data_IF_395581143331
#
_entry.id   IF_395581143331
#
_cell.length_a   1.000
_cell.length_b   1.000
_cell.length_c   1.000
_cell.angle_alpha   90.00
_cell.angle_beta   90.00
_cell.angle_gamma   90.00
#
_symmetry.space_group_name_H-M   'P 1'
#
loop_
_entity.id
_entity.type
_entity.pdbx_description
1 polymer ?
#
# COMPACT_ATOMS: atom_id res chain seq x y z
N UNK A 1 9.28 -2.45 10.53
CA UNK A 1 9.25 -1.40 9.33
C UNK A 1 8.24 -1.66 8.97
N UNK A 2 7.14 -0.36 9.40
CA UNK A 2 5.43 -0.58 9.15
C UNK A 2 4.91 -0.13 7.73
N UNK A 3 5.49 -0.58 6.57
CA UNK A 3 5.48 -0.59 5.09
C UNK A 3 5.75 -2.07 4.44
N UNK A 4 5.40 -2.30 3.51
CA UNK A 4 5.59 -3.06 2.21
C UNK A 4 4.22 -4.61 3.05
N UNK A 5 3.62 -4.23 3.56
CA UNK A 5 2.27 -4.44 4.03
C UNK A 5 1.90 -5.81 2.76
N UNK A 6 1.35 -5.17 1.48
CA UNK A 6 0.97 -5.55 0.43
C UNK A 6 1.91 -4.86 -0.91
N UNK A 7 1.94 -5.82 -1.84
CA UNK A 7 2.85 -5.29 -3.07
C UNK A 7 2.91 -6.36 -4.22
N UNK A 8 3.47 -6.26 -5.56
CA UNK A 8 3.23 -7.15 -6.70
C UNK A 8 3.47 -8.58 -6.31
N UNK A 9 3.63 -9.11 -5.23
CA UNK A 9 4.01 -10.65 -4.69
C UNK A 9 2.63 -11.57 -3.96
N UNK A 10 1.60 -10.33 -3.95
CA UNK A 10 0.08 -10.65 -3.83
C UNK A 10 -0.40 -10.93 -4.89
N UNK A 11 -1.64 -11.57 -5.57
CA UNK A 11 -2.59 -12.30 -6.61
C UNK A 11 -3.38 -11.15 -6.46
N UNK A 12 -3.47 -9.98 -5.95
CA UNK A 12 -4.79 -8.79 -5.39
C UNK A 12 -3.57 -7.52 -4.95
N UNK A 13 -4.51 -6.52 -5.04
CA UNK A 13 -4.44 -5.46 -4.74
C UNK A 13 -4.43 -5.28 -3.14
N UNK A 14 -3.57 -4.33 -2.42
CA UNK A 14 -3.50 -3.96 -1.29
C UNK A 14 -2.75 -2.47 -1.07
N UNK A 15 -2.66 -2.28 0.15
CA UNK A 15 -1.70 -0.74 0.61
C UNK A 15 -0.54 -1.22 1.29
N UNK A 16 -0.02 -0.17 0.61
CA UNK A 16 1.94 -0.55 1.24
C UNK A 16 1.78 -0.11 2.51
N UNK A 17 1.25 0.68 3.18
CA UNK A 17 1.27 0.81 4.63
C UNK A 17 -0.09 1.29 5.36
N UNK A 18 -1.05 0.55 5.42
CA UNK A 18 -1.95 1.35 5.81
C UNK A 18 -1.93 1.21 7.29
N UNK A 19 -2.78 2.55 8.11
CA UNK A 19 -2.76 2.73 9.45
C UNK A 19 -3.53 1.74 10.22
N UNK A 20 -4.62 1.17 10.02
CA UNK A 20 -5.73 0.24 10.04
C UNK A 20 -5.83 -0.92 9.45
N UNK A 21 -6.58 -1.96 9.92
CA UNK A 21 -7.20 -3.28 8.91
C UNK A 21 -8.10 -2.08 8.58
N UNK A 22 -8.43 -3.20 7.39
CA UNK A 22 -9.70 -2.82 6.28
C UNK A 22 -11.19 -4.12 6.60
N UNK A 23 -11.94 -3.85 5.93
CA UNK A 23 -13.26 -4.92 5.91
C UNK A 23 -13.07 -6.22 5.17
N UNK A 24 -11.95 -5.56 3.95
CA UNK A 24 -11.54 -6.71 3.52
C UNK A 24 -10.38 -7.89 3.94
N UNK A 25 -9.40 -7.64 5.00
CA UNK A 25 -9.13 -8.17 5.70
C UNK A 25 -9.78 -9.54 6.73
N UNK A 26 -9.67 -10.20 5.92
CA UNK A 26 -11.14 -11.46 6.86
C UNK A 26 -10.34 -12.07 7.34
N UNK A 27 -8.95 -12.64 7.03
CA UNK A 27 -8.19 -13.57 7.81
C UNK A 27 -7.27 -13.21 8.99
N UNK A 28 -6.93 -14.05 10.14
CA UNK A 28 -6.03 -13.37 11.50
C UNK A 28 -4.80 -12.84 11.05
N UNK A 29 -4.05 -13.22 10.05
CA UNK A 29 -2.77 -12.50 9.34
C UNK A 29 -3.20 -11.15 8.99
N UNK A 30 -4.28 -10.94 7.55
CA UNK A 30 -4.30 -9.98 7.27
C UNK A 30 -4.78 -8.64 8.03
N UNK A 31 -5.06 -8.96 9.20
CA UNK A 31 -5.76 -8.24 10.33
C UNK A 31 -4.38 -7.44 11.21
N UNK A 32 -3.49 -8.67 10.96
CA UNK A 32 -2.39 -7.86 11.12
C UNK A 32 -1.39 -7.00 10.23
N UNK A 33 -1.49 -7.11 9.19
CA UNK A 33 -0.90 -6.29 8.27
C UNK A 33 -1.06 -4.58 7.98
N UNK A 34 -1.24 -4.41 9.06
CA UNK A 34 -0.84 -2.62 9.24
C UNK A 34 -0.35 -1.84 10.51
N UNK A 35 -0.02 -0.63 10.31
CA UNK A 35 0.70 -0.14 10.99
C UNK A 35 0.23 -0.43 12.35
N UNK A 36 -1.22 -0.05 13.02
CA UNK A 36 -1.03 0.23 14.44
C UNK A 36 -1.52 -1.21 14.92
N UNK A 37 -1.49 -2.40 14.37
CA UNK A 37 -1.72 -3.44 15.26
C UNK A 37 0.01 -4.12 15.13
N UNK A 38 1.22 -4.00 14.11
CA UNK A 38 2.80 -3.68 14.12
C UNK A 38 3.33 -3.03 15.23
N UNK A 39 2.84 -1.90 15.89
CA UNK A 39 3.30 -1.07 16.90
C UNK A 39 2.74 -1.45 18.08
N UNK A 40 1.20 -1.76 18.19
CA UNK A 40 0.98 -2.49 19.23
C UNK A 40 1.52 -3.76 19.82
N UNK A 41 1.75 -4.85 18.76
CA UNK A 41 2.75 -6.10 19.06
C UNK A 41 4.23 -5.83 19.53
N UNK A 42 4.60 -4.99 19.32
CA UNK A 42 6.06 -4.64 19.71
C UNK A 42 6.03 -4.10 21.01
N UNK A 43 4.90 -3.52 21.53
CA UNK A 43 4.83 -2.16 22.69
C UNK A 43 3.85 -3.90 23.83
N UNK A 44 3.41 -3.99 23.35
CA UNK A 44 2.65 -5.86 23.87
C UNK A 44 3.90 -6.79 23.99
N UNK A 45 5.08 -7.00 23.77
CA UNK A 45 6.27 -7.77 23.68
C UNK A 45 7.07 -6.94 24.65
N UNK A 46 6.71 -5.76 25.43
CA UNK A 46 7.41 -4.75 25.98
C UNK A 46 8.37 -4.07 25.50
N UNK A 47 8.38 -3.47 24.47
CA UNK A 47 9.61 -2.34 23.68
C UNK A 47 8.53 -1.28 24.04
N UNK A 48 9.68 -0.20 24.88
CA UNK A 48 9.57 1.06 25.03
C UNK A 48 8.94 2.26 23.95
N UNK A 49 7.81 2.47 24.20
CA UNK A 49 7.58 3.52 23.42
C UNK A 49 8.00 4.78 22.97
N UNK A 50 8.79 4.88 23.79
CA UNK A 50 9.90 5.97 23.18
C UNK A 50 10.46 5.51 22.31
N UNK A 51 11.21 4.67 22.28
CA UNK A 51 12.09 3.88 21.52
C UNK A 51 12.18 3.12 20.47
N UNK A 52 10.46 2.93 20.10
CA UNK A 52 9.73 2.37 18.72
C UNK A 52 9.59 3.93 17.54
N UNK A 53 10.56 3.62 16.45
CA UNK A 53 10.54 4.78 15.53
C UNK A 53 9.43 4.34 14.18
N UNK A 54 8.18 4.69 14.04
CA UNK A 54 7.44 4.61 12.94
C UNK A 54 8.06 4.51 11.91
N UNK A 55 7.97 3.73 10.59
CA UNK A 55 8.29 3.85 9.42
C UNK A 55 6.90 4.98 8.57
N UNK A 56 7.64 5.70 8.03
CA UNK A 56 6.88 6.07 6.87
C UNK A 56 7.24 6.03 6.09
N UNK A 57 6.55 5.47 4.48
CA UNK A 57 6.45 5.26 3.46
C UNK A 57 6.88 6.54 2.19
N UNK A 58 8.21 7.04 1.73
CA UNK A 58 7.68 7.83 0.59
C UNK A 58 7.61 7.05 -1.07
N UNK A 59 6.63 5.77 -1.07
CA UNK A 59 7.05 5.24 -1.94
C UNK A 59 5.15 4.52 -1.61
N UNK A 60 5.03 4.08 -3.11
CA UNK A 60 3.66 3.43 -3.35
C UNK A 60 4.05 1.99 -3.90
N UNK A 61 3.85 1.26 -3.44
CA UNK A 61 3.34 -0.31 -4.26
C UNK A 61 2.41 -0.46 -5.45
N UNK A 62 3.07 -0.72 -6.89
CA UNK A 62 1.59 -0.82 -7.69
C UNK A 62 1.84 -2.17 -8.36
N UNK A 63 0.41 -1.95 -8.92
CA UNK A 63 -0.13 -3.25 -9.28
C UNK A 63 -0.67 -3.36 -11.07
N UNK A 64 -0.25 -4.17 -11.84
CA UNK A 64 -1.11 -4.33 -12.53
C UNK A 64 -2.08 -4.90 -12.59
N UNK A 65 -3.88 -4.71 -13.18
CA UNK A 65 -5.07 -5.03 -12.83
C UNK A 65 -5.29 -6.06 -13.79
N UNK A 66 -6.07 -7.09 -13.50
CA UNK A 66 -6.49 -8.13 -14.64
C UNK A 66 -7.85 -7.75 -15.59
N UNK A 67 -8.44 -6.55 -14.20
CA UNK A 67 -9.50 -6.34 -15.72
C UNK A 67 -9.18 -4.88 -14.69
N UNK A 68 -9.49 -3.76 -16.13
CA UNK A 68 -9.28 -2.14 -15.12
C UNK A 68 -10.94 -1.54 -14.88
N UNK A 69 -11.92 -2.26 -15.18
CA UNK A 69 -12.60 -2.24 -13.84
C UNK A 69 -13.08 -2.35 -12.27
N UNK A 70 -12.18 -3.75 -12.43
CA UNK A 70 -12.48 -4.37 -11.14
C UNK A 70 -10.77 -3.44 -10.84
N UNK A 71 -10.75 -2.43 -10.03
CA UNK A 71 -9.48 -1.36 -9.55
C UNK A 71 -9.63 -1.29 -7.77
N UNK A 72 -10.46 -2.12 -7.24
CA UNK A 72 -10.76 -1.80 -5.83
C UNK A 72 -9.40 -2.19 -5.06
N UNK A 73 -9.73 -2.22 -3.51
CA UNK A 73 -8.93 -2.74 -2.80
C UNK A 73 -9.34 -4.32 -2.93
N UNK A 74 -8.30 -5.42 -2.80
CA UNK A 74 -8.65 -6.67 -3.39
C UNK A 74 -9.24 -7.27 -4.97
N UNK A 75 -8.43 -6.31 -5.70
CA UNK A 75 -9.05 -6.52 -6.97
C UNK A 75 -7.75 -7.78 -7.57
N UNK A 76 -7.99 -8.54 -8.67
CA UNK A 76 -7.44 -9.45 -9.02
C UNK A 76 -5.73 -8.48 -9.96
N UNK A 77 -4.34 -9.21 -9.61
CA UNK A 77 -3.72 -8.23 -9.68
C UNK A 77 -3.18 -9.59 -10.81
N UNK A 78 -2.87 -9.06 -12.53
CA UNK A 78 -1.99 -9.74 -13.32
C UNK A 78 0.06 -9.88 -12.62
N UNK A 79 0.41 -9.15 -11.75
CA UNK A 79 1.69 -8.69 -11.62
C UNK A 79 2.00 -7.48 -11.06
N UNK A 80 3.44 -7.10 -11.37
CA UNK A 80 3.68 -5.80 -10.79
C UNK A 80 3.51 -4.33 -11.54
N UNK A 81 3.06 -3.61 -11.11
CA UNK A 81 2.79 -2.10 -12.12
C UNK A 81 3.79 -1.63 -13.03
N UNK A 82 4.09 -1.25 -13.91
CA UNK A 82 5.28 -0.87 -14.55
C UNK A 82 6.02 0.27 -13.59
N UNK A 83 7.33 0.21 -14.13
CA UNK A 83 8.39 0.85 -12.82
C UNK A 83 8.87 1.89 -13.43
N UNK A 84 8.51 2.70 -12.85
CA UNK A 84 8.80 4.33 -12.44
C UNK A 84 9.87 4.73 -13.03
N UNK A 85 10.36 6.01 -13.69
CA UNK A 85 11.00 6.51 -14.78
C UNK A 85 12.72 6.49 -14.06
N UNK A 86 12.54 6.79 -12.78
CA UNK A 86 13.58 6.69 -12.01
C UNK A 86 14.12 5.74 -11.02
N UNK A 87 13.16 5.27 -10.43
CA UNK A 87 13.22 3.97 -9.12
C UNK A 87 13.29 2.91 -10.30
N UNK A 88 12.97 2.48 -11.33
CA UNK A 88 13.41 1.57 -12.95
C UNK A 88 13.15 0.18 -11.54
N UNK A 89 12.18 -0.03 -11.04
CA UNK A 89 11.66 -1.26 -10.09
C UNK A 89 10.49 -1.10 -10.32
N UNK A 90 9.76 -2.32 -10.95
CA UNK A 90 8.05 -2.61 -11.42
C UNK A 90 7.90 -3.27 -9.65
N UNK A 91 6.62 -2.84 -9.81
CA UNK A 91 6.00 -2.98 -8.72
C UNK A 91 5.89 -1.87 -7.40
N UNK A 92 6.78 -0.60 -7.89
CA UNK A 92 7.19 0.13 -7.49
C UNK A 92 6.82 1.63 -7.44
N UNK A 93 6.59 3.05 -7.22
CA UNK A 93 6.65 4.11 -7.37
C UNK A 93 6.88 4.86 -6.37
N UNK A 94 7.90 5.98 -6.65
CA UNK A 94 8.49 7.05 -5.58
C UNK A 94 7.18 8.06 -5.43
N UNK A 95 7.16 8.73 -4.45
CA UNK A 95 6.18 9.81 -4.14
C UNK A 95 6.31 11.03 -5.42
N UNK A 96 7.87 11.43 -5.43
CA UNK A 96 7.80 12.35 -6.69
C UNK A 96 7.63 11.36 -8.32
N UNK A 97 8.02 10.47 -8.14
CA UNK A 97 7.14 9.68 -9.74
C UNK A 97 5.96 10.06 -9.46
N UNK A 98 4.75 9.82 -8.59
CA UNK A 98 3.69 9.58 -8.69
C UNK A 98 3.28 10.94 -9.21
N UNK A 99 3.90 12.08 -8.20
CA UNK A 99 3.43 13.57 -8.24
C UNK A 99 3.80 14.06 -9.86
N UNK A 100 4.78 13.45 -10.84
CA UNK A 100 5.04 14.21 -12.29
C UNK A 100 3.70 13.32 -12.79
N UNK A 101 3.43 11.97 -12.47
CA UNK A 101 2.17 11.51 -13.31
C UNK A 101 1.09 12.39 -13.08
N UNK A 102 0.92 12.58 -11.55
CA UNK A 102 -0.34 13.74 -11.72
C UNK A 102 -0.99 15.03 -12.33
N UNK A 103 0.85 14.92 -12.88
CA UNK A 103 0.84 16.46 -13.01
C UNK A 103 0.43 16.35 -14.65
N UNK A 104 1.05 15.25 -15.63
CA UNK A 104 1.11 14.67 -17.10
C UNK A 104 -0.59 14.32 -17.26
N UNK A 105 -0.80 13.03 -16.71
CA UNK A 105 -2.19 12.08 -17.01
C UNK A 105 -3.01 12.45 -15.91
N UNK A 106 -4.35 11.78 -16.33
CA UNK A 106 -5.54 11.79 -15.75
C UNK A 106 -5.46 10.92 -14.30
N UNK A 107 -5.58 10.96 -13.37
CA UNK A 107 -5.80 9.47 -12.48
C UNK A 107 -6.76 10.01 -11.41
N UNK A 108 -7.88 8.39 -11.18
CA UNK A 108 -8.57 8.72 -10.18
C UNK A 108 -8.08 8.31 -8.69
N UNK A 109 -8.01 8.90 -7.79
CA UNK A 109 -7.55 8.82 -6.30
C UNK A 109 -9.29 8.02 -5.43
N UNK A 110 -8.58 7.28 -4.68
CA UNK A 110 -9.67 6.89 -3.95
C UNK A 110 -9.33 6.26 -2.92
N UNK A 111 -9.62 7.62 -1.59
CA UNK A 111 -9.01 7.22 -0.54
C UNK A 111 -9.98 6.30 0.77
N UNK A 112 -9.18 5.70 1.60
CA UNK A 112 -9.84 4.60 2.19
C UNK A 112 -10.23 5.02 4.01
N UNK A 113 -11.41 5.58 4.55
CA UNK A 113 -11.54 5.90 5.67
C UNK A 113 -11.19 5.01 7.08
N UNK A 114 -11.82 4.04 6.70
CA UNK A 114 -10.84 2.73 7.65
C UNK A 114 -9.52 2.53 8.02
N UNK A 115 -8.80 2.45 6.42
CA UNK A 115 -7.20 2.69 6.50
C UNK A 115 -6.24 3.68 6.87
N UNK A 116 -7.18 4.77 6.24
CA UNK A 116 -6.77 6.21 6.22
C UNK A 116 -5.34 6.07 5.41
N UNK A 117 -5.64 5.94 3.97
CA UNK A 117 -4.88 5.85 3.39
C UNK A 117 -5.69 5.89 1.75
N UNK A 118 -4.75 6.12 1.22
CA UNK A 118 -5.66 6.36 -0.72
C UNK A 118 -4.58 5.72 -1.50
N UNK A 119 -5.23 5.11 -2.65
CA UNK A 119 -4.88 4.95 -3.99
C UNK A 119 -4.74 5.60 -5.15
N UNK A 120 -4.33 5.61 -6.26
CA UNK A 120 -4.73 6.31 -7.33
C UNK A 120 -4.57 5.02 -8.53
N UNK A 121 -5.78 5.39 -9.55
CA UNK A 121 -5.52 4.47 -10.91
C UNK A 121 -5.88 4.91 -12.08
N UNK A 122 -4.82 4.66 -13.21
CA UNK A 122 -5.27 4.92 -14.55
C UNK A 122 -5.37 3.66 -15.48
N UNK A 123 -6.15 4.07 -16.33
CA UNK A 123 -7.05 2.97 -17.41
C UNK A 123 -7.22 3.66 -18.71
#
# INVERSE_FOLDING_TARGET
>A
MTYDMHGSWDPYTGFNSPLYSGAKDVTGLQQQLNVNASIHYWIGLGAPKEKIVMGIPSYGRTFTLVDSSANGIGAPAAGPGKAGQYSREAGMIGYNELCEKFLSEKWDITCNEQQLVCYATSG
#
